data_IF_408654421023
#
_entry.id   IF_408654421023
#
_cell.length_a   1.000
_cell.length_b   1.000
_cell.length_c   1.000
_cell.angle_alpha   90.00
_cell.angle_beta   90.00
_cell.angle_gamma   90.00
#
_symmetry.space_group_name_H-M   'P 1'
#
loop_
_entity.id
_entity.type
_entity.pdbx_description
1 polymer ?
#
# COMPACT_ATOMS: atom_id res chain seq x y z
N UNK A 1 4.87 54.98 20.19
CA UNK A 1 4.99 53.48 21.17
C UNK A 1 4.11 52.46 20.19
N UNK A 2 4.97 52.11 19.36
CA UNK A 2 4.32 50.75 18.08
C UNK A 2 4.32 49.58 19.44
N UNK A 3 3.06 48.91 19.19
CA UNK A 3 3.14 47.76 19.93
C UNK A 3 2.80 46.83 18.68
N UNK A 4 3.10 46.17 18.30
CA UNK A 4 3.50 44.75 17.45
C UNK A 4 2.82 43.52 18.06
N UNK A 5 1.62 43.04 17.70
CA UNK A 5 1.84 41.98 18.30
C UNK A 5 2.15 40.79 17.75
N UNK A 6 2.95 40.27 18.77
CA UNK A 6 3.54 39.27 18.83
C UNK A 6 2.85 37.58 18.73
N UNK A 7 2.74 37.43 17.32
CA UNK A 7 2.91 35.75 17.21
C UNK A 7 2.04 34.39 17.85
N UNK A 8 1.00 34.26 16.75
CA UNK A 8 0.09 32.95 16.83
C UNK A 8 0.99 31.99 16.26
N UNK A 9 1.70 31.48 16.54
CA UNK A 9 2.72 30.48 15.93
C UNK A 9 2.30 28.86 16.73
N UNK A 10 2.32 28.74 17.72
CA UNK A 10 2.50 27.81 18.22
C UNK A 10 1.25 26.66 18.47
N UNK A 11 -0.20 26.86 18.16
CA UNK A 11 -1.12 25.83 17.73
C UNK A 11 -1.39 24.86 17.26
N UNK A 12 -0.32 25.32 15.76
CA UNK A 12 -1.05 24.65 14.64
C UNK A 12 -0.41 23.02 14.71
N UNK A 13 0.63 22.62 15.33
CA UNK A 13 1.77 21.39 15.42
C UNK A 13 1.20 20.77 16.03
N UNK A 14 0.74 20.80 16.88
CA UNK A 14 0.49 20.07 18.44
C UNK A 14 -0.93 19.08 17.72
N UNK A 15 -1.91 19.91 17.32
CA UNK A 15 -3.02 19.63 16.87
C UNK A 15 -2.87 18.47 15.58
N UNK A 16 -2.31 18.62 14.75
CA UNK A 16 -1.51 18.03 13.52
C UNK A 16 -1.25 16.52 13.57
N UNK A 17 -0.49 16.28 14.57
CA UNK A 17 0.21 15.35 15.71
C UNK A 17 -1.09 14.29 16.38
N UNK A 18 -1.74 15.23 17.05
CA UNK A 18 -3.00 14.33 17.82
C UNK A 18 -3.49 13.61 16.18
N UNK A 19 -4.28 14.56 15.55
CA UNK A 19 -5.08 13.94 14.52
C UNK A 19 -4.65 12.95 13.93
N UNK A 20 -3.44 12.40 13.36
CA UNK A 20 -2.37 11.65 12.41
C UNK A 20 -2.77 10.25 13.44
N UNK A 21 -2.03 10.47 14.43
CA UNK A 21 -2.26 9.28 15.38
C UNK A 21 -3.50 8.78 16.13
N UNK A 22 -4.59 9.57 15.86
CA UNK A 22 -5.79 9.26 16.13
C UNK A 22 -6.44 8.53 15.03
N UNK A 23 -6.43 8.77 13.82
CA UNK A 23 -6.54 7.93 12.38
C UNK A 23 -5.88 6.50 12.41
N UNK A 24 -4.05 6.98 12.64
CA UNK A 24 -3.66 5.83 13.01
C UNK A 24 -4.28 4.63 13.96
N UNK A 25 -4.91 5.24 14.88
CA UNK A 25 -5.42 4.76 16.32
C UNK A 25 -6.91 3.76 15.92
N UNK A 26 -8.16 4.51 14.97
CA UNK A 26 -9.38 4.20 14.10
C UNK A 26 -8.79 3.21 12.86
N UNK A 27 -7.26 3.33 11.90
CA UNK A 27 -7.69 1.95 11.33
C UNK A 27 -7.12 0.67 12.34
N UNK A 28 -6.24 0.63 13.21
CA UNK A 28 -5.85 -0.32 13.96
C UNK A 28 -7.13 -1.10 14.78
N UNK A 29 -7.78 0.06 15.46
CA UNK A 29 -8.74 -0.15 15.51
C UNK A 29 -9.94 -1.52 14.74
N UNK A 30 -10.39 -0.98 14.13
CA UNK A 30 -11.32 -1.39 12.81
C UNK A 30 -10.46 -3.05 11.98
N UNK A 31 -9.41 -2.88 12.28
CA UNK A 31 -9.00 -4.00 11.36
C UNK A 31 -9.21 -4.97 12.57
N UNK A 32 -8.78 -5.16 14.13
CA UNK A 32 -8.71 -5.59 14.64
C UNK A 32 -10.39 -5.79 14.98
N UNK A 33 -11.10 -5.15 14.50
CA UNK A 33 -12.80 -5.87 15.05
C UNK A 33 -12.99 -6.41 14.05
N UNK A 34 -12.55 -6.64 12.77
CA UNK A 34 -13.10 -6.99 11.50
C UNK A 34 -12.31 -8.59 11.41
N UNK A 35 -10.66 -8.72 11.68
CA UNK A 35 -10.31 -9.93 11.40
C UNK A 35 -9.68 -10.16 12.80
N UNK A 36 -9.76 -9.57 13.88
CA UNK A 36 -8.66 -9.73 15.16
C UNK A 36 -7.56 -9.66 14.70
N UNK A 37 -6.46 -9.04 14.14
CA UNK A 37 -5.45 -8.79 13.48
C UNK A 37 -4.89 -7.72 14.62
N UNK A 38 -3.84 -7.79 14.98
CA UNK A 38 -2.88 -7.02 16.25
C UNK A 38 -1.51 -6.69 15.35
N UNK A 39 -0.43 -6.43 16.08
CA UNK A 39 0.21 -5.61 15.50
C UNK A 39 1.47 -6.86 15.26
N UNK A 40 1.59 -7.76 15.21
CA UNK A 40 1.72 -9.42 14.83
C UNK A 40 1.59 -9.29 13.59
N UNK A 41 -0.04 -8.96 12.81
CA UNK A 41 -0.28 -9.31 11.71
C UNK A 41 -0.11 -8.49 10.37
N UNK A 42 -0.92 -7.38 11.44
CA UNK A 42 -0.65 -6.10 10.66
C UNK A 42 0.01 -4.78 11.99
N UNK A 43 1.05 -4.37 11.11
CA UNK A 43 1.48 -2.64 12.00
C UNK A 43 0.89 -1.69 10.92
N UNK A 44 0.89 -0.54 12.02
CA UNK A 44 0.45 0.84 11.47
C UNK A 44 0.98 1.84 12.38
N UNK A 45 1.37 2.81 11.45
CA UNK A 45 1.79 3.59 12.11
C UNK A 45 1.89 4.66 11.14
N UNK A 46 2.19 5.93 12.11
CA UNK A 46 1.87 7.31 11.58
C UNK A 46 2.81 8.07 11.67
N UNK A 47 3.52 8.54 10.72
CA UNK A 47 4.51 10.11 10.61
C UNK A 47 3.99 11.42 10.49
N UNK A 48 4.50 12.29 10.86
CA UNK A 48 4.25 13.70 10.53
C UNK A 48 6.00 14.53 10.48
N UNK A 49 5.61 15.13 8.59
CA UNK A 49 6.35 15.89 8.32
C UNK A 49 6.16 17.40 8.17
N UNK A 50 7.33 18.02 7.68
CA UNK A 50 6.66 19.68 7.63
C UNK A 50 5.70 19.93 6.59
N UNK A 51 5.15 19.06 5.53
CA UNK A 51 4.29 19.62 4.46
C UNK A 51 2.90 18.32 4.81
N UNK A 52 3.14 17.50 5.59
CA UNK A 52 1.98 16.88 5.67
C UNK A 52 2.30 15.59 6.76
N UNK A 53 1.78 14.44 6.65
CA UNK A 53 1.34 13.30 7.20
C UNK A 53 1.42 11.89 6.58
N UNK A 54 1.85 10.89 6.74
CA UNK A 54 1.58 9.69 6.24
C UNK A 54 1.26 8.47 7.54
N UNK A 55 0.15 7.13 7.10
CA UNK A 55 -0.25 6.50 7.82
C UNK A 55 0.61 5.25 6.87
N UNK A 56 1.46 4.47 7.88
CA UNK A 56 1.78 3.13 7.03
C UNK A 56 1.38 2.24 7.84
N UNK A 57 0.80 1.23 6.99
CA UNK A 57 0.20 -0.14 7.23
C UNK A 57 0.86 -1.07 6.65
N UNK A 58 1.39 -2.02 7.57
CA UNK A 58 2.52 -3.06 7.06
C UNK A 58 2.07 -4.28 7.39
N UNK A 59 1.79 -5.09 6.38
CA UNK A 59 0.90 -6.53 6.38
C UNK A 59 2.46 -7.73 6.59
N UNK A 60 2.57 -8.24 7.61
CA UNK A 60 3.01 -8.99 8.22
C UNK A 60 3.00 -10.85 7.69
N UNK A 61 1.78 -11.14 7.87
CA UNK A 61 1.52 -12.54 7.70
C UNK A 61 1.35 -12.69 6.43
N UNK A 62 1.08 -14.18 5.96
CA UNK A 62 0.79 -14.15 4.85
C UNK A 62 -0.88 -14.74 4.92
N UNK A 63 -1.75 -14.80 6.12
CA UNK A 63 -3.08 -14.62 6.94
C UNK A 63 -3.58 -13.32 6.61
N UNK A 64 -3.24 -12.50 7.20
CA UNK A 64 -3.47 -10.61 6.52
C UNK A 64 -2.93 -10.49 4.90
N UNK A 65 -2.56 -10.74 4.34
CA UNK A 65 -2.24 -10.56 3.38
C UNK A 65 -3.43 -11.31 2.14
N UNK A 66 -3.77 -12.03 2.89
CA UNK A 66 -5.35 -12.39 1.94
C UNK A 66 -6.60 -11.50 2.43
N UNK A 67 -6.25 -10.94 3.02
CA UNK A 67 -7.37 -9.44 3.47
C UNK A 67 -6.84 -8.22 2.83
N UNK A 68 -5.52 -8.07 2.31
CA UNK A 68 -4.70 -6.63 2.18
C UNK A 68 -6.12 -6.05 1.45
N UNK A 69 -6.95 -6.34 0.40
CA UNK A 69 -7.45 -5.30 -0.31
C UNK A 69 -8.44 -4.76 0.79
N UNK A 70 -9.28 -5.76 1.51
CA UNK A 70 -10.11 -5.08 2.55
C UNK A 70 -9.31 -4.29 3.69
N UNK A 71 -8.28 -4.48 4.01
CA UNK A 71 -7.18 -3.50 4.65
C UNK A 71 -7.25 -2.65 3.94
N UNK A 72 -6.88 -2.16 2.75
CA UNK A 72 -6.38 -0.98 2.26
C UNK A 72 -7.63 -0.05 2.22
N UNK A 73 -8.56 -0.68 1.51
CA UNK A 73 -9.92 -0.24 1.71
C UNK A 73 -10.74 0.80 3.19
N UNK A 74 -10.15 -0.43 4.57
CA UNK A 74 -9.87 0.55 5.55
C UNK A 74 -9.38 1.53 5.61
N UNK A 75 -7.94 1.49 5.29
CA UNK A 75 -7.09 2.64 5.60
C UNK A 75 -6.96 3.43 4.97
N UNK A 76 -7.43 3.83 3.25
CA UNK A 76 -7.79 4.69 2.92
C UNK A 76 -8.43 5.51 3.28
N UNK A 77 -10.17 5.17 3.83
CA UNK A 77 -11.20 6.36 4.43
C UNK A 77 -10.34 6.74 5.75
N UNK A 78 -8.93 6.86 5.65
CA UNK A 78 -8.23 8.21 6.55
C UNK A 78 -7.65 8.68 5.70
N UNK A 79 -7.25 8.57 4.55
CA UNK A 79 -6.50 9.02 3.32
C UNK A 79 -7.30 10.47 3.08
N UNK A 80 -6.25 11.15 3.11
CA UNK A 80 -7.00 13.35 2.78
C UNK A 80 -5.87 13.85 1.99
N UNK A 81 -6.21 14.03 0.73
CA UNK A 81 -5.39 14.41 -0.34
C UNK A 81 -5.83 15.97 -0.74
N UNK A 82 -5.37 17.33 -0.90
CA UNK A 82 -5.70 18.20 -1.02
C UNK A 82 -5.39 18.65 -2.96
N UNK A 83 -6.59 18.53 -3.55
CA UNK A 83 -6.15 18.79 -5.50
C UNK A 83 -6.84 20.26 -5.84
N UNK A 84 -5.59 21.20 -6.28
CA UNK A 84 -6.12 22.09 -7.05
C UNK A 84 -7.34 21.36 -8.13
N UNK A 85 -8.52 22.24 -7.82
CA UNK A 85 -9.90 21.99 -8.83
C UNK A 85 -9.75 22.06 -10.24
N UNK A 86 -8.40 22.96 -10.97
CA UNK A 86 -8.57 23.41 -11.81
C UNK A 86 -7.53 22.19 -12.53
N UNK A 87 -6.23 22.43 -12.18
CA UNK A 87 -5.18 21.59 -12.44
C UNK A 87 -5.21 20.02 -12.30
N UNK A 88 -5.63 19.28 -10.50
CA UNK A 88 -5.75 18.35 -10.22
C UNK A 88 -4.59 18.45 -9.54
N UNK A 89 -3.87 19.03 -9.72
CA UNK A 89 -2.30 18.73 -8.90
C UNK A 89 -2.77 18.78 -7.11
N UNK A 90 -1.99 18.02 -6.26
CA UNK A 90 -1.51 17.80 -5.05
C UNK A 90 -0.92 19.24 -4.65
N UNK A 91 -2.20 19.62 -3.89
CA UNK A 91 -1.65 21.29 -3.35
C UNK A 91 -0.55 20.73 -2.66
N UNK A 92 0.74 21.39 -1.51
CA UNK A 92 1.15 21.54 -0.46
C UNK A 92 0.64 21.72 0.81
N UNK A 93 1.08 20.75 1.99
CA UNK A 93 0.49 20.87 2.94
C UNK A 93 -0.60 20.54 3.82
N UNK A 94 -1.02 19.69 4.48
CA UNK A 94 -1.81 19.44 4.87
C UNK A 94 -2.66 17.94 4.44
N UNK A 95 -1.62 17.50 3.85
CA UNK A 95 -2.03 15.82 3.01
C UNK A 95 -1.97 15.25 4.06
N UNK A 96 -2.76 13.94 4.74
CA UNK A 96 -2.46 12.67 4.98
C UNK A 96 -2.47 11.40 4.02
N UNK A 97 -1.42 11.02 3.80
CA UNK A 97 -1.50 9.89 2.71
C UNK A 97 -1.15 8.70 3.37
N UNK A 98 -2.04 7.68 2.86
CA UNK A 98 -2.11 6.13 3.24
C UNK A 98 -1.16 5.37 2.43
N UNK A 99 0.00 4.89 2.85
CA UNK A 99 0.19 3.45 2.55
C UNK A 99 0.10 1.92 2.82
N UNK A 100 -0.52 1.14 2.12
CA UNK A 100 -0.45 -0.35 2.46
C UNK A 100 0.60 -1.00 1.55
N UNK A 101 1.55 -1.85 2.02
CA UNK A 101 2.27 -2.62 1.74
C UNK A 101 2.67 -3.89 2.59
N UNK A 102 3.44 -4.89 2.09
CA UNK A 102 4.03 -6.07 3.08
C UNK A 102 5.54 -5.28 3.42
N UNK A 103 5.47 -5.99 4.40
CA UNK A 103 6.99 -6.05 5.17
C UNK A 103 7.55 -6.60 4.51
N UNK A 104 9.01 -6.28 4.96
CA UNK A 104 10.15 -7.05 4.20
C UNK A 104 10.20 -8.21 4.61
N UNK A 105 10.28 -8.62 5.80
CA UNK A 105 10.71 -9.83 6.23
C UNK A 105 9.37 -10.80 5.59
N UNK A 106 7.87 -10.35 5.37
CA UNK A 106 6.55 -10.84 4.61
C UNK A 106 7.48 -11.55 3.03
N UNK A 107 7.55 -10.27 2.23
CA UNK A 107 8.30 -10.35 0.89
C UNK A 107 9.41 -11.23 0.46
N UNK A 108 10.39 -11.44 1.89
CA UNK A 108 11.76 -12.22 1.47
C UNK A 108 10.83 -13.58 1.95
N UNK A 109 10.63 -14.14 2.30
CA UNK A 109 9.63 -15.36 2.76
C UNK A 109 9.02 -16.08 1.80
N UNK A 110 7.96 -14.86 1.20
CA UNK A 110 7.37 -15.01 -0.27
C UNK A 110 7.84 -15.65 -1.27
N UNK A 111 8.93 -14.74 -1.10
CA UNK A 111 10.17 -15.11 -2.69
C UNK A 111 10.86 -16.03 -2.07
N UNK A 112 11.57 -16.71 -1.01
CA UNK A 112 12.07 -18.03 -0.99
C UNK A 112 11.21 -19.25 -1.20
N UNK A 113 10.09 -18.66 -0.92
CA UNK A 113 8.74 -20.45 -0.92
C UNK A 113 7.91 -20.28 -2.42
N UNK A 114 8.44 -19.51 -3.36
CA UNK A 114 7.38 -19.14 -4.29
C UNK A 114 8.36 -18.66 -5.75
N UNK A 115 10.02 -18.41 -5.22
CA UNK A 115 10.64 -18.32 -6.75
C UNK A 115 10.68 -19.24 -7.70
N UNK A 116 10.78 -20.45 -7.75
CA UNK A 116 10.97 -21.70 -8.58
C UNK A 116 8.92 -21.49 -9.37
N UNK A 117 8.92 -21.38 -8.58
CA UNK A 117 7.19 -21.29 -9.58
C UNK A 117 6.81 -20.15 -10.07
N UNK A 118 7.06 -18.94 -9.46
CA UNK A 118 7.43 -17.63 -10.27
C UNK A 118 8.30 -17.71 -11.33
N UNK A 119 8.99 -18.14 -11.49
CA UNK A 119 10.41 -18.40 -12.57
C UNK A 119 9.22 -19.21 -13.86
N UNK A 120 8.98 -20.22 -13.08
CA UNK A 120 7.97 -21.17 -14.57
C UNK A 120 6.75 -20.31 -14.76
N UNK A 121 5.97 -19.73 -13.99
CA UNK A 121 5.29 -18.81 -14.78
C UNK A 121 5.60 -18.15 -15.61
N UNK A 122 6.92 -17.33 -15.44
CA UNK A 122 7.13 -16.22 -16.29
C UNK A 122 7.64 -17.35 -17.36
N UNK A 123 8.87 -17.89 -17.47
CA UNK A 123 9.07 -18.50 -18.51
C UNK A 123 7.71 -19.34 -19.59
N UNK A 124 6.49 -19.29 -18.78
CA UNK A 124 5.30 -19.84 -19.50
C UNK A 124 4.80 -18.46 -19.91
N UNK A 125 4.85 -17.90 -19.72
CA UNK A 125 3.92 -16.51 -20.28
C UNK A 125 5.13 -16.34 -21.65
N UNK A 126 6.39 -15.68 -20.99
CA UNK A 126 7.11 -15.46 -22.16
C UNK A 126 7.11 -16.15 -23.72
N UNK A 127 6.69 -18.39 -23.79
CA UNK A 127 6.45 -18.72 -24.49
C UNK A 127 5.52 -18.80 -25.19
N UNK A 128 4.24 -17.71 -24.34
CA UNK A 128 3.00 -18.04 -25.00
C UNK A 128 2.69 -16.86 -24.76
N UNK A 129 3.42 -15.53 -25.60
CA UNK A 129 2.53 -14.40 -25.97
C UNK A 129 1.23 -14.02 -25.87
N UNK A 130 0.56 -13.37 -25.11
CA UNK A 130 -0.46 -13.11 -25.26
C UNK A 130 -1.74 -14.01 -24.57
N UNK A 131 -1.47 -15.48 -23.83
CA UNK A 131 -1.48 -15.76 -22.91
C UNK A 131 -1.81 -15.59 -21.99
N UNK A 132 -3.26 -15.25 -21.58
CA UNK A 132 -3.81 -14.70 -20.06
C UNK A 132 -3.94 -15.77 -19.04
N UNK A 133 -3.27 -15.79 -18.02
CA UNK A 133 -2.92 -16.52 -16.78
C UNK A 133 -4.00 -15.92 -15.63
N UNK A 134 -4.68 -16.33 -15.17
CA UNK A 134 -5.90 -16.20 -14.33
C UNK A 134 -6.09 -16.41 -12.58
N UNK A 135 -4.99 -15.14 -12.02
CA UNK A 135 -5.21 -15.37 -10.40
C UNK A 135 -6.69 -15.22 -9.77
N UNK A 136 -6.81 -15.99 -8.81
CA UNK A 136 -8.47 -15.14 -8.01
C UNK A 136 -8.71 -14.12 -8.32
N UNK A 137 -7.21 -12.79 -7.59
CA UNK A 137 -7.22 -11.49 -8.03
C UNK A 137 -6.88 -10.86 -8.72
N UNK A 138 -5.90 -11.53 -10.31
CA UNK A 138 -5.69 -10.87 -11.11
C UNK A 138 -5.33 -11.88 -12.05
N UNK A 139 -4.86 -10.74 -13.34
CA UNK A 139 -5.26 -11.59 -14.50
C UNK A 139 -3.37 -11.18 -15.02
N UNK A 140 -2.59 -12.00 -15.81
CA UNK A 140 -1.41 -11.51 -16.26
C UNK A 140 -1.06 -12.43 -17.56
N UNK A 141 -0.10 -11.69 -18.20
CA UNK A 141 -0.13 -12.08 -19.22
C UNK A 141 0.80 -11.23 -19.94
N UNK A 142 1.41 -11.72 -21.04
CA UNK A 142 3.08 -11.19 -21.69
C UNK A 142 2.80 -10.66 -23.05
N UNK A 143 3.13 -9.34 -23.23
CA UNK A 143 2.92 -9.01 -24.56
C UNK A 143 4.16 -7.76 -25.28
N UNK A 144 4.45 -7.97 -26.67
CA UNK A 144 5.88 -7.24 -27.01
C UNK A 144 7.01 -6.65 -25.66
N UNK A 145 7.72 -7.78 -25.36
CA UNK A 145 8.28 -7.73 -24.08
C UNK A 145 8.32 -7.36 -22.94
N UNK A 146 6.98 -7.03 -23.05
CA UNK A 146 6.39 -6.48 -21.02
C UNK A 146 5.51 -7.43 -20.63
N UNK A 147 5.36 -7.72 -19.41
CA UNK A 147 4.41 -8.33 -18.71
C UNK A 147 3.10 -7.42 -18.25
N UNK A 148 1.88 -7.73 -18.10
CA UNK A 148 0.58 -6.96 -17.95
C UNK A 148 0.01 -7.69 -17.09
N UNK A 149 -0.44 -7.09 -15.76
CA UNK A 149 -0.44 -7.61 -14.77
C UNK A 149 -2.19 -6.40 -14.56
N UNK A 150 -3.34 -7.16 -14.45
CA UNK A 150 -4.37 -5.90 -14.75
C UNK A 150 -4.50 -5.05 -15.05
N UNK A 151 -3.68 -5.22 -16.58
CA UNK A 151 -4.16 -4.13 -17.45
C UNK A 151 -2.59 -2.96 -17.36
N UNK A 152 -2.09 -3.13 -16.27
CA UNK A 152 -0.51 -2.49 -15.92
C UNK A 152 0.78 -2.78 -16.66
N UNK A 153 1.22 -2.32 -17.42
CA UNK A 153 2.62 -2.80 -18.07
C UNK A 153 3.52 -2.73 -16.36
N UNK A 154 4.84 -3.72 -17.07
CA UNK A 154 5.29 -3.47 -16.41
C UNK A 154 6.56 -4.46 -17.03
N UNK A 155 8.34 -4.04 -16.17
CA UNK A 155 9.34 -4.87 -16.44
C UNK A 155 9.29 -6.67 -15.86
N UNK A 156 10.16 -7.16 -16.43
CA UNK A 156 10.20 -8.62 -16.14
C UNK A 156 10.64 -8.25 -14.19
N UNK A 157 11.87 -7.95 -13.61
CA UNK A 157 11.96 -7.40 -12.22
C UNK A 157 11.03 -7.03 -11.50
N UNK A 158 9.93 -6.51 -11.95
CA UNK A 158 8.65 -5.94 -10.90
C UNK A 158 7.82 -7.37 -10.83
N UNK A 159 7.68 -8.03 -12.12
CA UNK A 159 6.85 -9.11 -12.34
C UNK A 159 7.48 -10.18 -11.27
N UNK A 160 8.42 -10.31 -11.46
CA UNK A 160 9.47 -11.62 -10.16
C UNK A 160 8.63 -11.04 -8.87
N UNK A 161 8.64 -9.55 -8.60
CA UNK A 161 8.16 -9.31 -7.21
C UNK A 161 6.91 -9.39 -7.27
N UNK A 162 6.30 -9.68 -7.94
CA UNK A 162 4.90 -9.25 -7.59
C UNK A 162 3.81 -11.01 -7.82
N UNK A 163 4.76 -11.92 -8.56
CA UNK A 163 3.85 -13.19 -8.76
C UNK A 163 4.26 -13.68 -7.15
N UNK A 164 5.27 -14.34 -6.65
CA UNK A 164 4.93 -14.62 -5.13
C UNK A 164 3.72 -14.36 -4.25
N UNK A 165 3.49 -13.03 -3.80
CA UNK A 165 2.54 -12.87 -3.67
C UNK A 165 0.92 -13.53 -4.13
N UNK A 166 1.00 -13.24 -5.77
CA UNK A 166 0.29 -13.81 -6.60
C UNK A 166 -0.17 -15.14 -6.48
N UNK A 167 0.61 -16.07 -6.41
CA UNK A 167 0.78 -17.73 -6.51
C UNK A 167 0.40 -17.64 -4.78
N UNK A 168 0.26 -17.12 -3.91
CA UNK A 168 -0.31 -17.50 -2.54
C UNK A 168 -1.68 -17.25 -2.73
N UNK A 169 -1.83 -16.15 -3.60
CA UNK A 169 -3.41 -16.25 -3.25
C UNK A 169 -4.23 -17.18 -4.02
N UNK A 170 -3.64 -18.05 -5.12
CA UNK A 170 -3.97 -19.22 -5.47
C UNK A 170 -3.79 -18.82 -7.47
N UNK A 171 -3.69 -19.58 -8.21
CA UNK A 171 -3.92 -19.58 -9.70
C UNK A 171 -5.44 -20.40 -10.21
N UNK A 172 -5.70 -20.13 -11.25
CA UNK A 172 -7.38 -20.04 -10.91
C UNK A 172 -6.88 -21.01 -12.53
#
# INVERSE_FOLDING_TARGET
MDETPRGVSDKITGDKMTRTAERAKQIRTEIKKKFGYTGKQVSVQSENYSMGSSINVEIKTEEALENRYRIDEIARKQEKIYRCKVTGEILSGGNNFVHVGMSWDLKEALNEKYSAEALEIIEHAESNEGHIMKFKKAELYYRNGLYHLNGRSMFTMDAKELLPPLIRTGLE
#
